data_IF_888027708338
#
_entry.id   IF_888027708338
#
_cell.length_a   1.000
_cell.length_b   1.000
_cell.length_c   1.000
_cell.angle_alpha   90.00
_cell.angle_beta   90.00
_cell.angle_gamma   90.00
#
_symmetry.space_group_name_H-M   'P 1'
#
loop_
_entity.id
_entity.type
_entity.pdbx_description
1 polymer ?
#
# COMPACT_ATOMS: atom_id res chain seq x y z
N UNK A 1 -22.62 4.65 0.22
CA UNK A 1 -22.14 3.64 -0.40
C UNK A 1 -20.55 2.87 0.09
N UNK A 2 -20.86 1.55 0.21
CA UNK A 2 -19.79 1.18 0.25
C UNK A 2 -18.14 1.55 0.11
N UNK A 3 -17.20 1.42 0.76
CA UNK A 3 -16.17 1.70 0.44
C UNK A 3 -15.41 0.63 -0.45
N UNK A 4 -14.98 0.57 -1.59
CA UNK A 4 -14.07 -0.27 -2.14
C UNK A 4 -12.63 -0.34 -2.20
N UNK A 5 -11.71 -1.53 -2.23
CA UNK A 5 -10.18 -1.27 -2.21
C UNK A 5 -9.82 -1.94 -2.77
N UNK A 6 -8.69 -1.95 -3.75
CA UNK A 6 -7.81 -2.10 -4.73
C UNK A 6 -6.51 -2.07 -4.04
N UNK A 7 -5.63 -3.63 -4.40
CA UNK A 7 -4.43 -3.57 -4.39
C UNK A 7 -3.72 -3.74 -5.44
N UNK A 8 -2.22 -2.98 -5.58
CA UNK A 8 -1.84 -2.70 -7.03
C UNK A 8 -0.04 -3.72 -6.28
N UNK A 9 -0.07 -4.79 -7.18
CA UNK A 9 1.96 -5.17 -6.91
C UNK A 9 2.19 -4.93 -7.90
N UNK A 10 3.57 -3.83 -7.50
CA UNK A 10 4.86 -3.78 -8.39
C UNK A 10 6.30 -4.09 -8.44
N UNK A 11 6.64 -4.51 -9.21
CA UNK A 11 8.42 -5.18 -9.01
C UNK A 11 9.33 -3.88 -8.01
N UNK A 12 8.83 -2.51 -8.24
CA UNK A 12 9.73 -1.74 -7.59
C UNK A 12 9.18 0.02 -7.36
N UNK A 13 9.93 0.44 -6.63
CA UNK A 13 9.58 2.21 -6.14
C UNK A 13 9.48 2.84 -7.30
N UNK A 14 10.39 2.46 -8.87
CA UNK A 14 10.04 3.45 -10.08
C UNK A 14 8.82 3.44 -10.47
N UNK A 15 8.19 1.54 -10.61
CA UNK A 15 6.58 1.64 -10.88
C UNK A 15 5.87 2.04 -9.91
N UNK A 16 5.91 1.91 -8.65
CA UNK A 16 4.91 2.15 -7.27
C UNK A 16 5.01 4.21 -7.81
N UNK A 17 6.37 4.25 -7.83
CA UNK A 17 5.86 6.25 -7.89
C UNK A 17 5.40 6.56 -10.10
N UNK A 18 6.00 5.50 -10.76
CA UNK A 18 4.68 5.92 -11.81
C UNK A 18 3.23 5.67 -11.96
N UNK A 19 2.94 5.14 -11.05
CA UNK A 19 1.38 4.60 -11.14
C UNK A 19 0.80 5.82 -10.37
N UNK A 20 1.71 5.75 -9.02
CA UNK A 20 1.25 7.17 -8.28
C UNK A 20 0.93 8.36 -8.74
N UNK A 21 1.98 8.77 -10.12
CA UNK A 21 1.93 9.84 -10.70
C UNK A 21 0.72 9.61 -11.83
N UNK A 22 0.63 8.71 -12.55
CA UNK A 22 -0.70 8.59 -13.50
C UNK A 22 -2.05 8.51 -12.60
N UNK A 23 -2.24 7.65 -11.23
CA UNK A 23 -3.26 7.72 -10.59
C UNK A 23 -3.76 9.17 -10.43
N UNK A 24 -2.75 9.91 -9.56
CA UNK A 24 -3.01 11.22 -8.78
C UNK A 24 -3.63 12.13 -10.39
N UNK A 25 -2.62 12.36 -11.45
CA UNK A 25 -2.19 13.57 -12.57
C UNK A 25 -3.68 13.21 -12.85
N UNK A 26 -3.89 11.85 -13.56
CA UNK A 26 -4.63 12.08 -14.65
C UNK A 26 -6.07 11.35 -13.86
N UNK A 27 -5.89 10.70 -12.91
CA UNK A 27 -7.27 9.97 -12.54
C UNK A 27 -7.64 10.90 -11.28
N UNK A 28 -7.54 11.83 -10.59
CA UNK A 28 -7.67 12.71 -9.90
C UNK A 28 -7.76 12.10 -8.82
N UNK A 29 -6.63 11.22 -8.35
CA UNK A 29 -6.63 10.60 -7.19
C UNK A 29 -5.92 11.58 -5.74
N UNK A 30 -6.13 11.41 -4.44
CA UNK A 30 -5.18 12.06 -3.62
C UNK A 30 -4.83 10.95 -2.03
N UNK A 31 -3.30 11.41 -2.44
CA UNK A 31 -2.95 10.43 -1.59
C UNK A 31 -2.82 10.99 -0.04
N UNK A 32 -2.75 10.09 0.69
CA UNK A 32 -3.36 10.25 1.94
C UNK A 32 -1.87 10.68 2.82
N UNK A 33 -2.04 11.75 3.66
CA UNK A 33 -1.16 12.04 4.63
C UNK A 33 -0.37 10.50 5.19
N UNK A 34 0.80 10.76 5.36
CA UNK A 34 1.51 9.66 5.85
C UNK A 34 1.28 9.23 7.71
N UNK A 35 0.06 10.36 7.75
CA UNK A 35 -0.20 10.21 9.51
C UNK A 35 -1.08 8.81 9.52
N UNK A 36 -0.65 7.88 10.34
CA UNK A 36 -1.81 6.98 10.73
C UNK A 36 -2.95 7.16 10.76
N UNK A 37 -3.57 8.70 11.39
CA UNK A 37 -4.80 8.97 11.35
C UNK A 37 -5.62 8.99 10.30
N UNK A 38 -4.76 8.91 9.43
CA UNK A 38 -5.88 9.37 8.10
C UNK A 38 -5.92 7.74 7.29
N UNK A 39 -5.54 6.93 7.70
CA UNK A 39 -5.07 5.26 7.35
C UNK A 39 -6.39 4.84 7.82
N UNK A 40 -7.18 3.85 6.94
CA UNK A 40 -8.39 3.38 6.73
C UNK A 40 -7.54 1.72 7.08
N UNK A 41 -7.87 1.33 8.76
CA UNK A 41 -7.56 0.41 9.06
C UNK A 41 -7.52 -1.13 8.15
N UNK A 42 -8.47 -1.31 6.77
CA UNK A 42 -7.84 -1.62 6.06
C UNK A 42 -6.56 -2.15 5.38
N UNK A 43 -5.87 -1.18 5.17
CA UNK A 43 -4.42 -0.53 4.86
C UNK A 43 -3.52 -1.33 6.12
N UNK A 44 -3.83 -1.32 7.64
CA UNK A 44 -2.74 -1.18 8.78
C UNK A 44 -1.66 -2.68 8.75
N UNK A 45 -2.53 -3.38 7.93
CA UNK A 45 -1.54 -4.74 7.71
C UNK A 45 -0.33 -4.90 6.87
N UNK A 46 -0.75 -3.94 5.88
CA UNK A 46 0.69 -2.80 4.96
C UNK A 46 1.43 -2.32 5.45
N UNK A 47 0.72 -1.34 6.51
CA UNK A 47 1.66 -0.86 7.02
C UNK A 47 3.09 -1.69 8.08
N UNK A 48 4.57 -1.37 7.17
CA UNK A 48 5.67 -2.07 8.23
C UNK A 48 5.90 -0.89 9.52
N UNK A 49 6.08 -2.13 10.17
CA UNK A 49 6.77 -2.08 11.17
C UNK A 49 8.36 -1.13 11.54
N UNK A 50 7.67 -0.26 12.38
CA UNK A 50 9.18 0.75 12.82
C UNK A 50 9.64 0.62 13.69
N UNK A 51 10.65 0.52 14.72
CA UNK A 51 11.97 0.60 13.77
C UNK A 51 11.89 -0.63 12.90
N UNK A 52 13.02 -0.71 12.33
CA UNK A 52 12.76 -2.38 11.32
C UNK A 52 13.54 -3.45 12.33
N UNK A 53 12.94 -4.63 12.38
CA UNK A 53 13.03 -5.73 13.84
C UNK A 53 14.61 -6.27 13.87
N UNK A 54 15.35 -5.40 13.27
CA UNK A 54 17.05 -5.93 13.14
C UNK A 54 17.96 -5.00 12.99
N UNK A 55 16.99 -3.31 13.86
CA UNK A 55 18.27 -2.42 13.96
C UNK A 55 18.76 -1.94 12.70
N UNK A 56 18.62 -2.39 11.24
CA UNK A 56 19.17 -2.22 10.16
C UNK A 56 18.88 -0.89 9.83
N UNK A 57 19.97 -0.04 10.03
CA UNK A 57 19.41 1.54 9.64
C UNK A 57 19.58 1.53 8.08
N UNK A 58 19.86 0.82 7.32
CA UNK A 58 19.55 1.02 5.52
C UNK A 58 18.84 -0.04 4.99
N UNK A 59 18.07 -0.17 5.44
CA UNK A 59 16.91 -1.05 4.82
C UNK A 59 15.92 -0.41 5.17
N UNK A 60 15.31 -0.34 3.41
CA UNK A 60 14.04 0.31 3.78
C UNK A 60 13.23 -0.37 3.70
N UNK A 61 12.26 0.28 4.11
CA UNK A 61 10.69 -0.32 4.68
C UNK A 61 10.07 -0.27 3.41
N UNK A 62 9.10 -1.11 3.09
CA UNK A 62 8.26 -1.45 1.96
C UNK A 62 7.01 -0.81 2.04
N UNK A 63 6.56 0.58 2.43
CA UNK A 63 5.73 1.90 2.63
C UNK A 63 4.86 1.08 1.27
N UNK A 64 3.22 1.14 1.14
CA UNK A 64 2.81 0.98 0.20
C UNK A 64 2.34 3.08 -0.05
N UNK A 65 2.21 3.05 -1.28
CA UNK A 65 1.33 4.39 -1.30
C UNK A 65 -0.25 4.23 -1.71
N UNK A 66 -0.64 4.89 -0.66
CA UNK A 66 -2.16 5.04 -0.66
C UNK A 66 -2.79 5.88 -1.09
N UNK A 67 -3.85 6.07 -1.89
CA UNK A 67 -4.63 6.92 -2.99
C UNK A 67 -5.92 6.82 -2.22
N UNK A 68 -6.67 7.69 -2.64
CA UNK A 68 -8.28 7.59 -2.67
C UNK A 68 -8.87 8.65 -3.65
N UNK A 69 -10.19 7.99 -4.05
CA UNK A 69 -11.33 9.04 -4.71
C UNK A 69 -12.17 8.27 -4.51
N UNK A 70 -13.22 9.25 -4.46
CA UNK A 70 -14.45 8.83 -4.15
C UNK A 70 -15.13 7.55 -3.07
N UNK A 71 -15.31 6.73 -3.47
CA UNK A 71 -15.59 5.47 -2.71
C UNK A 71 -14.52 4.42 -2.60
N UNK A 72 -13.42 5.20 -3.82
CA UNK A 72 -12.21 3.93 -3.91
C UNK A 72 -11.07 4.15 -3.35
N UNK A 73 -10.79 2.84 -2.59
CA UNK A 73 -9.17 3.18 -1.88
C UNK A 73 -8.31 2.21 -2.27
N UNK A 74 -6.83 2.71 -2.81
CA UNK A 74 -5.64 2.19 -4.07
C UNK A 74 -4.66 1.86 -3.32
N UNK A 75 -4.33 0.90 -2.43
CA UNK A 75 -2.77 1.03 -2.25
C UNK A 75 -1.46 0.44 -3.49
N UNK A 76 -0.69 0.91 -3.62
CA UNK A 76 0.61 0.68 -4.94
C UNK A 76 1.64 -0.23 -3.74
N UNK A 77 1.89 -1.53 -3.73
CA UNK A 77 2.77 -2.11 -3.16
C UNK A 77 3.91 -2.48 -3.87
N UNK A 78 4.94 -1.91 -3.67
CA UNK A 78 6.64 -2.10 -4.38
C UNK A 78 6.85 -3.95 -3.30
N UNK A 79 6.76 -4.52 -4.07
CA UNK A 79 7.29 -6.30 -3.22
C UNK A 79 8.80 -6.53 -3.74
N UNK A 80 9.45 -5.80 -3.82
CA UNK A 80 11.28 -6.03 -4.63
C UNK A 80 11.52 -7.63 -5.28
N UNK A 81 10.32 -7.34 -6.20
CA UNK A 81 10.91 -8.31 -7.51
C UNK A 81 10.20 -9.79 -7.05
N UNK A 82 10.61 -10.44 -7.21
CA UNK A 82 10.51 -12.46 -6.97
C UNK A 82 9.70 -12.36 -5.59
N UNK A 83 9.60 -11.51 -4.49
CA UNK A 83 9.27 -11.65 -3.48
C UNK A 83 7.60 -11.10 -2.80
N UNK A 84 7.31 -10.47 -4.44
CA UNK A 84 6.57 -9.78 -4.37
C UNK A 84 5.05 -10.74 -3.84
N UNK A 85 4.87 -12.25 -5.00
CA UNK A 85 3.69 -12.79 -4.56
C UNK A 85 3.52 -13.28 -2.91
N UNK A 86 4.88 -13.52 -2.04
CA UNK A 86 4.96 -13.78 -0.75
C UNK A 86 5.00 -12.73 0.35
N UNK A 87 5.27 -11.55 -0.29
CA UNK A 87 4.51 -10.03 0.28
C UNK A 87 2.84 -10.29 0.54
N UNK A 88 2.22 -10.81 -0.38
CA UNK A 88 0.89 -10.51 -0.76
C UNK A 88 0.23 -12.16 -0.48
N UNK A 89 0.86 -13.02 -0.22
CA UNK A 89 0.03 -14.69 0.09
C UNK A 89 -0.11 -14.02 1.63
N UNK A 90 0.44 -13.45 2.52
CA UNK A 90 -0.19 -13.52 3.76
C UNK A 90 -0.96 -12.62 4.31
N UNK A 91 -1.69 -12.49 3.46
CA UNK A 91 -3.13 -11.42 3.37
C UNK A 91 -4.52 -12.67 3.30
N UNK A 92 -4.63 -13.30 5.13
CA UNK A 92 -5.92 -14.17 4.75
C UNK A 92 -7.17 -13.06 4.57
N UNK A 93 -7.46 -13.19 3.28
CA UNK A 93 -9.12 -12.82 2.64
C UNK A 93 -9.88 -13.15 3.55
N UNK A 94 -10.20 -14.48 4.64
CA UNK A 94 -10.86 -15.48 5.02
C UNK A 94 -11.75 -14.10 6.68
N UNK A 95 -10.97 -12.72 7.19
CA UNK A 95 -11.31 -12.69 8.27
C UNK A 95 -12.44 -11.06 7.84
N UNK A 96 -12.85 -11.23 6.98
CA UNK A 96 -13.86 -9.69 6.80
C UNK A 96 -15.60 -10.47 6.26
N UNK A 97 -15.44 -11.49 7.19
CA UNK A 97 -17.07 -12.41 7.46
C UNK A 97 -17.12 -12.85 8.73
N UNK A 98 -16.93 -12.18 9.56
CA UNK A 98 -17.23 -12.34 11.17
C UNK A 98 -17.74 -11.30 11.93
#
# INVERSE_FOLDING_TARGET
MTQKYALIGVEGNHDQALIEKVLRKILGFKKISGNEQDLDQFWQKFVPQYPPKQGKLYVRLDMPTILLKDTLSVAIYAGGGSNLSINLEDTPLLSLWE
#
